data_IF_455682665526
#
_entry.id   IF_455682665526
#
_cell.length_a   1.000
_cell.length_b   1.000
_cell.length_c   1.000
_cell.angle_alpha   90.00
_cell.angle_beta   90.00
_cell.angle_gamma   90.00
#
_symmetry.space_group_name_H-M   'P 1'
#
loop_
_entity.id
_entity.type
_entity.pdbx_description
1 polymer ?
#
# COMPACT_ATOMS: atom_id res chain seq x y z
N UNK A 1 -18.42 53.79 -22.78
CA UNK A 1 -19.06 52.14 -22.15
C UNK A 1 -17.34 52.00 -21.26
N UNK A 2 -18.33 51.88 -19.65
CA UNK A 2 -17.12 51.94 -18.58
C UNK A 2 -16.75 50.66 -18.25
N UNK A 3 -15.68 50.34 -17.86
CA UNK A 3 -15.34 49.12 -17.37
C UNK A 3 -15.38 48.60 -15.68
N UNK A 4 -16.43 48.18 -16.05
CA UNK A 4 -16.32 47.68 -13.93
C UNK A 4 -15.54 46.50 -14.36
N UNK A 5 -14.11 46.34 -13.42
CA UNK A 5 -13.74 45.47 -13.29
C UNK A 5 -14.21 44.57 -11.85
N UNK A 6 -14.42 43.76 -11.65
CA UNK A 6 -15.33 42.41 -10.99
C UNK A 6 -14.00 42.91 -9.19
N UNK A 7 -14.87 43.43 -8.36
CA UNK A 7 -14.96 43.40 -6.99
C UNK A 7 -14.20 42.40 -6.14
N UNK A 8 -12.83 42.41 -6.01
CA UNK A 8 -11.71 41.37 -5.64
C UNK A 8 -12.19 40.90 -4.08
N UNK A 9 -12.77 39.65 -3.97
CA UNK A 9 -13.61 39.36 -2.11
C UNK A 9 -12.46 39.43 -1.66
N UNK A 10 -12.23 40.48 -0.57
CA UNK A 10 -11.34 40.65 0.28
C UNK A 10 -11.31 39.96 1.37
N UNK A 11 -11.25 39.06 1.92
CA UNK A 11 -11.14 38.37 3.17
C UNK A 11 -11.01 39.14 4.00
N UNK A 12 -11.99 39.65 5.06
CA UNK A 12 -11.38 39.86 6.26
C UNK A 12 -10.56 39.64 7.27
N UNK A 13 -9.53 40.17 7.81
CA UNK A 13 -8.87 39.16 8.62
C UNK A 13 -9.67 38.99 9.81
N UNK A 14 -9.57 37.69 10.02
CA UNK A 14 -10.54 37.75 11.55
C UNK A 14 -9.34 38.18 13.13
N UNK A 15 -9.89 38.36 13.95
CA UNK A 15 -9.37 39.13 15.13
C UNK A 15 -8.83 38.07 15.88
N UNK A 16 -7.56 38.08 16.95
CA UNK A 16 -7.07 37.32 17.51
C UNK A 16 -7.97 36.41 18.39
N UNK A 17 -9.44 37.02 18.96
CA UNK A 17 -10.54 35.93 19.79
C UNK A 17 -11.05 35.40 18.93
N UNK A 18 -11.44 35.73 17.52
CA UNK A 18 -12.06 34.47 17.06
C UNK A 18 -10.87 33.17 16.22
N UNK A 19 -9.93 34.06 16.07
CA UNK A 19 -8.34 32.66 16.14
C UNK A 19 -8.39 32.07 17.21
N UNK A 20 -8.35 32.64 18.25
CA UNK A 20 -8.05 31.83 19.87
C UNK A 20 -9.14 30.83 20.04
N UNK A 21 -10.57 31.55 19.89
CA UNK A 21 -11.86 30.56 20.05
C UNK A 21 -11.46 29.28 19.09
N UNK A 22 -11.59 29.50 17.69
CA UNK A 22 -11.50 28.63 16.75
C UNK A 22 -10.25 27.26 16.96
N UNK A 23 -9.42 27.89 17.26
CA UNK A 23 -8.34 26.64 17.94
C UNK A 23 -8.63 26.20 19.37
N UNK A 24 -9.03 26.50 19.92
CA UNK A 24 -9.26 26.31 21.17
C UNK A 24 -10.78 24.48 20.69
N UNK A 25 -12.10 25.33 19.75
CA UNK A 25 -12.90 24.19 19.51
C UNK A 25 -12.41 23.09 18.94
N UNK A 26 -11.55 23.66 17.79
CA UNK A 26 -10.91 22.78 17.29
C UNK A 26 -9.72 21.39 17.99
N UNK A 27 -9.14 22.10 18.96
CA UNK A 27 -8.71 21.08 19.87
C UNK A 27 -9.20 20.52 20.44
N UNK A 28 -10.30 20.92 21.17
CA UNK A 28 -11.67 20.10 21.99
C UNK A 28 -12.11 18.46 21.08
N UNK A 29 -12.54 19.39 19.70
CA UNK A 29 -12.64 17.96 18.79
C UNK A 29 -12.10 17.54 18.67
N UNK A 30 -10.37 17.64 18.43
CA UNK A 30 -9.42 16.81 17.90
C UNK A 30 -9.16 15.69 19.49
N UNK A 31 -8.88 16.32 20.58
CA UNK A 31 -9.31 15.50 21.86
C UNK A 31 -9.86 14.72 21.56
N UNK A 32 -11.02 15.22 21.28
CA UNK A 32 -12.42 14.19 21.21
C UNK A 32 -12.53 12.85 20.81
N UNK A 33 -11.97 13.45 19.25
CA UNK A 33 -11.76 12.55 18.05
C UNK A 33 -10.71 11.39 18.48
N UNK A 34 -9.61 11.96 19.26
CA UNK A 34 -8.75 10.93 20.01
C UNK A 34 -9.19 9.68 21.19
N UNK A 35 -10.11 10.66 21.88
CA UNK A 35 -10.51 9.65 22.83
C UNK A 35 -12.00 8.40 22.59
N UNK A 36 -12.14 8.76 21.26
CA UNK A 36 -13.05 8.16 20.52
C UNK A 36 -12.36 7.11 19.97
N UNK A 37 -10.91 7.11 18.94
CA UNK A 37 -10.17 6.20 18.31
C UNK A 37 -9.46 5.07 19.66
N UNK A 38 -9.02 5.57 20.52
CA UNK A 38 -8.82 4.87 21.95
C UNK A 38 -9.68 4.16 22.29
N UNK A 39 -11.30 4.07 22.40
CA UNK A 39 -12.32 3.54 22.77
C UNK A 39 -12.29 2.20 21.62
N UNK A 40 -12.52 2.77 20.31
CA UNK A 40 -12.34 1.63 19.38
C UNK A 40 -11.36 1.24 19.01
N UNK A 41 -10.01 1.24 19.48
CA UNK A 41 -8.88 0.47 19.42
C UNK A 41 -8.94 -0.67 20.64
N UNK A 42 -9.26 -0.29 21.91
CA UNK A 42 -9.91 -1.02 23.12
C UNK A 42 -10.77 -2.08 22.81
N UNK A 43 -11.73 -1.44 22.07
CA UNK A 43 -12.65 -2.82 21.40
C UNK A 43 -12.28 -3.39 20.65
N UNK A 44 -11.17 -3.29 19.42
CA UNK A 44 -11.11 -4.09 18.43
C UNK A 44 -10.18 -5.10 19.13
N UNK A 45 -9.45 -4.60 20.06
CA UNK A 45 -8.54 -5.50 20.61
C UNK A 45 -9.24 -6.81 21.49
N UNK A 46 -10.48 -6.41 21.69
CA UNK A 46 -11.12 -7.57 23.09
C UNK A 46 -11.76 -8.16 21.51
N UNK A 47 -11.92 -7.95 20.73
CA UNK A 47 -12.40 -8.55 19.63
C UNK A 47 -11.87 -9.46 18.51
N UNK A 48 -10.23 -9.18 18.57
CA UNK A 48 -9.13 -9.89 18.58
C UNK A 48 -8.79 -11.23 19.25
N UNK A 49 -8.85 -10.75 20.46
CA UNK A 49 -9.04 -11.65 21.11
C UNK A 49 -9.93 -12.98 21.58
N UNK A 50 -11.50 -11.98 21.50
CA UNK A 50 -12.53 -13.52 20.81
C UNK A 50 -12.24 -14.22 19.98
N UNK A 51 -12.00 -13.62 18.69
CA UNK A 51 -11.81 -14.55 17.13
C UNK A 51 -10.43 -14.78 17.48
N UNK A 52 -9.54 -14.79 18.01
CA UNK A 52 -8.03 -15.87 18.35
C UNK A 52 -8.31 -17.03 18.86
N UNK A 53 -9.73 -17.43 19.62
CA UNK A 53 -10.10 -18.08 21.04
C UNK A 53 -10.89 -19.11 20.26
N UNK A 54 -12.16 -18.18 19.49
CA UNK A 54 -13.10 -18.84 18.39
C UNK A 54 -12.51 -19.96 17.83
N UNK A 55 -10.96 -19.40 16.94
CA UNK A 55 -11.07 -19.95 15.41
C UNK A 55 -9.51 -20.79 15.98
N UNK A 56 -9.09 -20.97 17.56
CA UNK A 56 -8.02 -21.37 17.67
C UNK A 56 -6.81 -20.85 16.61
N UNK A 57 -6.87 -19.30 16.92
CA UNK A 57 -5.27 -18.68 16.36
C UNK A 57 -4.74 -17.85 17.21
N UNK A 58 -3.52 -17.59 17.23
CA UNK A 58 -2.96 -16.46 17.63
C UNK A 58 -3.64 -15.35 17.49
N UNK A 59 -3.51 -14.25 18.57
CA UNK A 59 -3.94 -12.90 18.53
C UNK A 59 -3.28 -12.13 17.38
N UNK A 60 -1.69 -12.40 17.34
CA UNK A 60 -0.52 -12.16 16.51
C UNK A 60 -1.33 -12.38 14.88
N UNK A 61 -1.78 -13.52 14.45
CA UNK A 61 -2.64 -13.66 13.34
C UNK A 61 -3.85 -13.34 12.74
N UNK A 62 -4.08 -12.75 13.97
CA UNK A 62 -5.74 -12.21 13.58
C UNK A 62 -5.64 -10.50 13.29
N UNK A 63 -4.59 -10.14 13.99
CA UNK A 63 -4.20 -8.35 13.26
C UNK A 63 -3.80 -8.35 12.13
N UNK A 64 -2.66 -8.93 11.83
CA UNK A 64 -2.27 -9.30 10.37
C UNK A 64 -2.97 -9.14 9.48
N UNK A 65 -4.29 -9.69 9.56
CA UNK A 65 -5.39 -9.95 8.48
C UNK A 65 -5.97 -9.01 8.31
N UNK A 66 -6.72 -8.29 9.50
CA UNK A 66 -7.40 -7.08 10.13
C UNK A 66 -6.49 -5.87 9.42
N UNK A 67 -5.14 -6.01 9.43
CA UNK A 67 -3.96 -4.67 9.23
C UNK A 67 -3.77 -4.76 7.32
N UNK A 68 -4.21 -6.14 7.05
CA UNK A 68 -3.82 -6.20 5.57
C UNK A 68 -5.18 -5.86 5.05
N UNK A 69 -6.62 -5.96 5.80
CA UNK A 69 -7.19 -5.53 5.25
C UNK A 69 -8.16 -4.06 5.41
N UNK A 70 -6.95 -3.39 6.02
CA UNK A 70 -7.27 -1.65 6.30
C UNK A 70 -5.80 -1.21 5.62
N UNK A 71 -5.32 -2.09 4.90
CA UNK A 71 -4.43 -1.55 3.88
C UNK A 71 -5.07 -1.38 2.37
N UNK A 72 -5.83 -2.70 2.34
CA UNK A 72 -7.00 -2.73 1.10
C UNK A 72 -7.84 -1.42 1.18
N UNK A 73 -8.06 -0.32 2.27
CA UNK A 73 -9.26 0.64 2.46
C UNK A 73 -8.24 1.89 2.48
N UNK A 74 -6.73 1.57 2.23
CA UNK A 74 -5.93 3.15 2.08
C UNK A 74 -6.04 3.47 0.68
N UNK A 75 -6.98 5.07 0.69
CA UNK A 75 -7.28 5.05 -1.04
C UNK A 75 -6.29 4.94 -1.51
N UNK A 76 -6.70 4.74 -2.81
CA UNK A 76 -5.67 4.12 -3.76
C UNK A 76 -5.58 6.03 -4.62
N UNK A 77 -4.67 6.54 -4.06
CA UNK A 77 -4.34 8.00 -4.80
C UNK A 77 -4.08 8.17 -5.99
N UNK A 78 -5.25 8.71 -6.37
CA UNK A 78 -5.35 9.25 -7.51
C UNK A 78 -4.34 9.33 -8.60
N UNK A 79 -4.38 9.21 -9.90
CA UNK A 79 -2.69 9.14 -10.33
C UNK A 79 -2.43 10.92 -10.48
N UNK A 80 -1.73 11.24 -10.41
CA UNK A 80 -0.82 12.65 -10.59
C UNK A 80 -0.90 12.81 -12.19
N UNK A 81 -1.08 14.19 -12.87
CA UNK A 81 -0.63 14.11 -14.65
C UNK A 81 0.72 14.77 -14.32
N UNK A 82 1.35 14.92 -13.43
CA UNK A 82 2.78 15.66 -13.94
C UNK A 82 3.39 14.02 -13.23
N UNK A 83 2.92 13.29 -12.89
CA UNK A 83 3.91 12.09 -12.53
C UNK A 83 3.47 11.20 -14.00
N UNK A 84 2.33 11.38 -14.53
CA UNK A 84 2.14 10.58 -16.12
C UNK A 84 3.29 11.25 -17.05
N UNK A 85 3.00 12.49 -17.09
CA UNK A 85 4.02 13.06 -17.90
C UNK A 85 5.81 13.25 -17.72
N UNK A 86 5.87 12.69 -16.68
CA UNK A 86 7.38 12.36 -16.06
C UNK A 86 8.37 10.87 -16.75
N UNK A 87 6.78 10.48 -16.37
CA UNK A 87 7.11 9.10 -16.98
C UNK A 87 6.68 8.57 -18.43
N UNK A 88 5.78 8.88 -18.83
CA UNK A 88 5.87 9.49 -20.29
C UNK A 88 7.07 9.63 -21.15
N UNK A 89 7.74 10.71 -20.92
CA UNK A 89 9.09 11.52 -21.21
C UNK A 89 10.41 10.54 -21.02
N UNK A 90 10.48 10.06 -19.77
CA UNK A 90 11.54 9.00 -19.20
C UNK A 90 11.46 7.41 -20.27
N UNK A 91 10.22 6.96 -20.68
CA UNK A 91 9.61 6.43 -21.55
C UNK A 91 10.45 6.42 -22.92
N UNK A 92 10.23 8.03 -23.27
CA UNK A 92 10.79 8.31 -24.52
C UNK A 92 11.93 8.33 -24.49
N UNK A 93 12.61 9.18 -23.60
CA UNK A 93 14.44 8.95 -23.87
C UNK A 93 14.86 7.46 -23.68
N UNK A 94 14.01 6.56 -23.00
CA UNK A 94 14.87 5.26 -23.03
C UNK A 94 14.34 4.48 -24.70
N UNK A 95 13.67 4.74 -25.63
CA UNK A 95 13.12 4.36 -26.68
C UNK A 95 14.27 5.35 -27.79
N UNK A 96 14.40 7.06 -27.75
CA UNK A 96 15.39 7.25 -28.46
C UNK A 96 17.05 6.87 -27.90
N UNK A 97 16.72 5.73 -27.17
CA UNK A 97 18.20 5.40 -26.79
C UNK A 97 19.36 6.40 -26.12
N UNK A 98 18.61 7.02 -24.74
CA UNK A 98 19.89 7.80 -24.07
C UNK A 98 19.68 6.80 -23.15
N UNK A 99 20.82 6.76 -22.29
CA UNK A 99 20.94 6.13 -20.91
C UNK A 99 19.93 6.18 -19.83
N UNK A 100 19.11 5.66 -19.43
CA UNK A 100 18.92 5.49 -18.21
C UNK A 100 19.08 5.65 -16.68
N UNK A 101 19.26 6.03 -15.82
CA UNK A 101 20.01 6.79 -14.52
C UNK A 101 19.07 5.55 -13.19
N UNK A 102 17.74 5.11 -14.15
CA UNK A 102 16.00 4.53 -13.44
C UNK A 102 15.81 5.84 -12.29
N UNK A 103 15.67 5.94 -11.14
CA UNK A 103 15.17 6.73 -10.35
C UNK A 103 15.57 8.59 -10.66
N UNK A 104 17.18 8.80 -11.06
CA UNK A 104 17.47 9.93 -11.21
C UNK A 104 17.16 10.02 -12.14
N UNK A 105 16.46 9.45 -13.51
CA UNK A 105 16.08 10.27 -14.12
C UNK A 105 14.80 10.94 -14.57
N UNK A 106 14.18 10.38 -13.48
CA UNK A 106 12.49 11.02 -13.36
C UNK A 106 12.95 12.46 -12.85
N UNK A 107 14.16 11.86 -11.65
CA UNK A 107 14.32 13.57 -10.99
C UNK A 107 15.05 14.62 -12.01
N UNK A 108 15.75 14.14 -12.73
CA UNK A 108 16.42 15.31 -13.49
C UNK A 108 15.72 15.48 -14.44
N UNK A 109 14.32 15.13 -15.29
CA UNK A 109 13.15 15.46 -15.77
C UNK A 109 12.45 16.53 -15.16
N UNK A 110 11.91 16.07 -13.67
CA UNK A 110 11.17 16.89 -12.71
C UNK A 110 11.79 18.48 -12.56
N UNK A 111 12.55 18.37 -12.92
CA UNK A 111 13.73 20.14 -13.01
C UNK A 111 13.59 20.76 -14.09
N UNK A 112 13.14 19.71 -14.82
CA UNK A 112 13.63 20.51 -16.55
C UNK A 112 11.96 21.27 -17.01
N UNK A 113 11.07 20.10 -17.13
CA UNK A 113 9.62 20.44 -16.70
C UNK A 113 8.63 21.31 -16.09
N UNK A 114 8.53 22.48 -16.38
CA UNK A 114 7.68 23.89 -15.75
C UNK A 114 6.32 22.91 -15.31
N UNK A 115 5.42 23.61 -14.24
CA UNK A 115 4.09 23.10 -14.07
C UNK A 115 3.57 23.81 -15.24
N UNK A 116 3.79 25.04 -15.20
CA UNK A 116 3.33 25.84 -16.61
C UNK A 116 3.10 24.99 -18.01
N UNK A 117 3.85 24.40 -18.44
CA UNK A 117 4.40 23.50 -19.62
C UNK A 117 3.21 22.29 -19.51
N UNK A 118 2.74 21.39 -18.64
CA UNK A 118 1.89 20.30 -18.31
C UNK A 118 0.26 21.27 -18.34
N UNK A 119 0.18 22.26 -17.48
CA UNK A 119 -1.35 22.85 -17.51
C UNK A 119 -1.79 23.11 -18.99
N UNK A 120 -0.94 23.56 -19.71
CA UNK A 120 -1.02 23.86 -21.50
C UNK A 120 -1.67 22.34 -22.04
N UNK A 121 -1.23 21.46 -22.09
CA UNK A 121 -1.34 20.51 -22.60
C UNK A 121 -2.97 20.18 -22.99
N UNK A 122 -3.39 19.65 -24.06
CA UNK A 122 -4.82 19.22 -24.81
C UNK A 122 -5.31 18.30 -23.31
N UNK A 123 -6.76 18.73 -23.17
CA UNK A 123 -7.06 17.83 -22.48
C UNK A 123 -7.08 15.97 -22.54
N UNK A 124 -7.13 15.30 -24.03
CA UNK A 124 -7.23 14.61 -24.74
C UNK A 124 -5.69 13.66 -24.37
N UNK A 125 -4.60 14.38 -24.27
CA UNK A 125 -3.88 14.14 -24.08
C UNK A 125 -3.27 13.84 -22.80
N UNK A 126 -3.69 14.55 -21.99
CA UNK A 126 -3.67 14.69 -20.33
C UNK A 126 -4.27 13.32 -19.94
N UNK A 127 -5.91 13.06 -20.61
CA UNK A 127 -6.47 11.66 -19.86
C UNK A 127 -5.52 10.24 -20.30
N UNK A 128 -4.98 10.10 -21.68
CA UNK A 128 -4.23 9.46 -22.84
C UNK A 128 -2.89 9.44 -21.64
N UNK A 129 -2.46 10.24 -21.08
CA UNK A 129 -1.02 10.14 -20.02
C UNK A 129 -1.26 9.60 -18.91
N UNK A 130 -2.84 10.05 -17.95
CA UNK A 130 -3.43 9.10 -17.06
C UNK A 130 -3.54 8.20 -17.18
N UNK A 131 -4.55 7.88 -18.16
CA UNK A 131 -4.91 6.47 -18.30
C UNK A 131 -3.52 5.58 -18.84
N UNK A 132 -2.64 5.09 -19.70
CA UNK A 132 -1.57 4.63 -20.23
C UNK A 132 -0.63 4.63 -18.52
N UNK A 133 -0.74 6.00 -17.51
CA UNK A 133 -0.20 5.29 -16.02
C UNK A 133 -0.69 4.63 -14.99
N UNK A 134 -2.34 4.46 -14.83
CA UNK A 134 -2.97 3.71 -14.71
C UNK A 134 -2.53 2.63 -15.20
N UNK A 135 -2.66 2.21 -16.61
CA UNK A 135 -2.37 1.06 -16.77
C UNK A 135 -0.85 0.25 -16.71
N UNK A 136 0.34 1.18 -16.65
CA UNK A 136 1.32 0.71 -16.29
C UNK A 136 1.40 0.00 -14.71
N UNK A 137 0.80 0.96 -14.08
CA UNK A 137 0.63 0.25 -12.20
C UNK A 137 0.16 -0.66 -12.53
N UNK A 138 -0.75 -1.15 -13.10
CA UNK A 138 -1.88 -2.41 -13.04
C UNK A 138 -1.10 -3.48 -13.55
N UNK A 139 -0.16 -3.79 -14.82
CA UNK A 139 0.22 -4.56 -15.52
C UNK A 139 1.71 -4.71 -14.77
N UNK A 140 2.56 -4.21 -13.82
CA UNK A 140 3.54 -3.94 -12.96
C UNK A 140 2.86 -4.46 -11.36
N UNK A 141 1.63 -5.49 -11.54
CA UNK A 141 1.41 -6.22 -10.39
C UNK A 141 2.39 -6.40 -9.25
N UNK A 142 2.51 -5.54 -8.32
CA UNK A 142 3.26 -6.07 -6.77
C UNK A 142 3.87 -7.45 -6.63
N UNK A 143 4.83 -7.35 -7.78
CA UNK A 143 6.20 -8.48 -7.32
C UNK A 143 6.13 -8.83 -5.66
N UNK A 144 5.31 -8.98 -4.75
CA UNK A 144 5.30 -9.05 -3.66
C UNK A 144 5.98 -10.35 -3.01
N UNK A 145 7.62 -9.57 -2.65
CA UNK A 145 8.74 -9.62 -2.84
C UNK A 145 8.49 -10.94 -0.94
N UNK A 146 8.44 -12.01 -1.27
CA UNK A 146 7.99 -13.14 -0.51
C UNK A 146 9.11 -13.30 0.55
N UNK A 147 9.02 -12.89 1.33
CA UNK A 147 9.95 -13.12 2.69
C UNK A 147 10.34 -14.06 2.36
N UNK A 148 12.09 -14.83 1.91
CA UNK A 148 12.41 -15.74 2.08
C UNK A 148 12.29 -16.56 3.17
N UNK A 149 12.54 -15.88 4.52
CA UNK A 149 12.47 -16.23 5.83
C UNK A 149 10.91 -17.24 6.41
N UNK A 150 9.58 -16.42 5.56
CA UNK A 150 8.28 -17.34 5.96
C UNK A 150 8.79 -19.06 4.30
N UNK A 151 9.41 -18.78 3.32
CA UNK A 151 9.66 -19.85 2.56
C UNK A 151 10.24 -21.10 3.70
N UNK A 152 11.79 -20.60 4.03
CA UNK A 152 12.15 -21.06 4.98
C UNK A 152 11.40 -22.14 6.41
N UNK A 153 10.65 -21.40 6.81
CA UNK A 153 9.99 -22.04 7.97
C UNK A 153 8.56 -22.81 7.31
N UNK A 154 7.55 -22.41 6.40
CA UNK A 154 7.11 -22.96 5.28
C UNK A 154 7.54 -24.55 5.19
N UNK A 155 8.83 -24.52 4.79
CA UNK A 155 9.56 -25.66 4.07
C UNK A 155 10.01 -26.57 5.22
N UNK A 156 10.26 -25.64 6.29
CA UNK A 156 11.00 -27.05 7.94
C UNK A 156 9.61 -27.07 8.13
N UNK A 157 8.63 -26.41 8.44
CA UNK A 157 6.98 -27.13 8.81
C UNK A 157 6.57 -28.28 7.96
N UNK A 158 6.36 -27.81 6.45
CA UNK A 158 6.29 -29.48 5.86
C UNK A 158 7.05 -30.33 5.82
N UNK A 159 8.64 -30.19 5.62
CA UNK A 159 9.32 -31.20 5.94
C UNK A 159 8.88 -32.05 7.38
N UNK A 160 8.88 -31.16 8.63
CA UNK A 160 8.85 -32.14 9.71
C UNK A 160 7.49 -32.66 9.77
N UNK A 161 6.29 -32.42 8.97
CA UNK A 161 5.14 -33.33 9.04
C UNK A 161 5.53 -34.65 7.92
N UNK A 162 6.33 -34.16 6.80
CA UNK A 162 6.54 -35.49 5.90
C UNK A 162 7.56 -36.22 6.47
N UNK A 163 8.53 -35.92 6.92
CA UNK A 163 9.91 -36.51 7.52
C UNK A 163 9.62 -38.14 8.44
N UNK A 164 8.31 -37.77 9.11
CA UNK A 164 7.94 -39.12 10.21
C UNK A 164 7.63 -40.08 9.32
N UNK A 165 7.00 -39.59 8.35
CA UNK A 165 5.63 -40.40 7.22
C UNK A 165 6.83 -40.68 6.34
N UNK A 166 7.70 -40.52 5.74
CA UNK A 166 8.85 -40.98 5.13
C UNK A 166 9.60 -42.13 6.09
N UNK A 167 10.29 -41.99 6.65
CA UNK A 167 11.15 -42.49 7.87
C UNK A 167 10.06 -43.59 8.44
N UNK A 168 9.20 -43.65 8.99
CA UNK A 168 7.92 -44.77 8.48
C UNK A 168 7.78 -45.84 7.45
N UNK A 169 7.58 -44.92 6.49
CA UNK A 169 7.25 -45.88 5.46
C UNK A 169 8.91 -46.85 4.80
N UNK A 170 10.03 -46.03 4.94
CA UNK A 170 10.94 -46.73 4.84
C UNK A 170 11.55 -47.53 6.25
N UNK A 171 11.10 -47.94 7.27
CA UNK A 171 11.41 -48.90 8.45
C UNK A 171 10.52 -50.00 7.95
N UNK A 172 9.02 -49.63 7.27
CA UNK A 172 8.16 -50.76 7.04
C UNK A 172 9.05 -51.48 6.33
N UNK A 173 9.19 -50.78 5.38
CA UNK A 173 9.84 -51.73 3.73
C UNK A 173 10.90 -53.13 4.33
N UNK A 174 11.90 -52.35 5.56
CA UNK A 174 13.19 -53.01 5.99
C UNK A 174 12.45 -53.97 6.62
N UNK A 175 11.40 -54.22 7.57
CA UNK A 175 10.49 -55.20 8.44
C UNK A 175 9.78 -55.92 7.43
N UNK A 176 9.50 -56.05 6.29
CA UNK A 176 8.65 -56.81 4.99
C UNK A 176 9.53 -57.42 4.48
N UNK A 177 10.98 -56.65 3.95
CA UNK A 177 12.34 -57.87 3.76
C UNK A 177 12.77 -58.77 4.73
N UNK A 178 12.73 -58.82 6.19
CA UNK A 178 13.32 -59.51 7.18
C UNK A 178 12.06 -60.44 7.74
N UNK A 179 10.74 -60.84 7.30
CA UNK A 179 10.09 -61.49 7.42
C UNK A 179 9.50 -62.12 6.28
N UNK A 180 10.58 -63.01 5.66
CA UNK A 180 9.98 -64.25 4.94
C UNK A 180 9.90 -65.62 5.66
N UNK A 181 8.71 -66.33 5.77
CA UNK A 181 9.04 -67.22 6.84
C UNK A 181 8.88 -67.29 8.63
N UNK A 182 7.66 -67.19 9.35
CA UNK A 182 7.29 -67.96 10.11
C UNK A 182 5.53 -68.64 10.43
N UNK A 183 5.82 -69.63 9.72
CA UNK A 183 5.00 -70.97 10.12
C UNK A 183 5.97 -71.84 10.25
#
# INVERSE_FOLDING_TARGET
MVNTEPAGRRHAKKTKEVRSAARAAFKEKENMFWKEVDTLRKHNTTEISRIAREYDKTEKHVRVQLYRGGQLLVSKQKPSLRNAVLRDLAKQQKENGRPSEGRNTIIKLSKSISTAEIDVLPAEEKDRLIQALIEDKSEKATVTKVNEGLIGRDIEHTMSRVEPEVSLLKSTRETETLNPLAD
#
